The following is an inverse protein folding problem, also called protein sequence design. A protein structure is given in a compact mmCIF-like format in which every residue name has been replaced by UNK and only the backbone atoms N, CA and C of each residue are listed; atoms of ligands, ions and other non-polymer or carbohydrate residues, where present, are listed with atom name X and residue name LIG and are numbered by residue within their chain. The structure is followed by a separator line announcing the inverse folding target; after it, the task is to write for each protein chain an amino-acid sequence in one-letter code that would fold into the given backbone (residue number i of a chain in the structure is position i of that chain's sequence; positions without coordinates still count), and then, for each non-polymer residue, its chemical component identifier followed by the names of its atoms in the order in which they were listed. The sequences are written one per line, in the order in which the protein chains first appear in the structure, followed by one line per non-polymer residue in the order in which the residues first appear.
data_IF_364186020040
#
_entry.id   IF_364186020040
#
_cell.length_a   1.000
_cell.length_b   1.000
_cell.length_c   1.000
_cell.angle_alpha   90.00
_cell.angle_beta   90.00
_cell.angle_gamma   90.00
#
_symmetry.space_group_name_H-M   'P 1'
#
loop_
_entity.id
_entity.type
_entity.pdbx_description
1 polymer ?
#
# COMPACT_ATOMS: atom_id res chain seq x y z
N UNK A 1 -3.75 -26.30 -2.14
CA UNK A 1 -2.73 -26.51 -3.67
C UNK A 1 -3.19 -25.63 -4.61
N UNK A 2 -2.31 -24.02 -4.74
CA UNK A 2 -1.89 -23.31 -5.99
C UNK A 2 -1.44 -24.35 -7.02
N UNK A 3 -2.45 -24.47 -8.27
CA UNK A 3 -1.56 -25.48 -9.53
C UNK A 3 -0.54 -24.54 -9.96
N UNK A 4 0.50 -25.25 -10.26
CA UNK A 4 1.95 -24.97 -10.36
C UNK A 4 1.24 -23.94 -11.69
N UNK A 5 0.73 -24.12 -12.73
CA UNK A 5 0.48 -23.66 -13.84
C UNK A 5 0.17 -21.99 -13.80
N UNK A 6 -0.75 -21.57 -12.64
CA UNK A 6 -1.14 -20.38 -11.86
C UNK A 6 0.09 -19.49 -11.90
N UNK A 7 1.10 -20.43 -10.89
CA UNK A 7 2.23 -19.38 -10.64
C UNK A 7 2.96 -18.89 -11.67
N UNK A 8 3.20 -20.05 -12.39
CA UNK A 8 4.16 -19.57 -13.70
C UNK A 8 3.89 -18.48 -14.55
N UNK A 9 1.99 -18.71 -14.58
CA UNK A 9 1.30 -17.83 -15.50
C UNK A 9 1.39 -16.37 -14.90
N UNK A 10 1.40 -15.82 -13.66
CA UNK A 10 1.29 -14.44 -13.13
C UNK A 10 3.06 -14.46 -13.28
N UNK A 11 3.75 -14.65 -13.28
CA UNK A 11 5.18 -14.47 -13.54
C UNK A 11 5.71 -14.46 -14.60
N UNK A 12 4.62 -15.11 -15.61
CA UNK A 12 4.96 -15.28 -17.43
C UNK A 12 4.88 -13.61 -17.84
N UNK A 13 6.43 -13.27 -18.40
CA UNK A 13 6.05 -12.26 -19.20
C UNK A 13 5.08 -11.80 -20.20
N UNK A 14 4.20 -13.23 -20.82
CA UNK A 14 3.31 -13.02 -21.91
C UNK A 14 2.15 -12.35 -20.85
N UNK A 15 1.63 -12.86 -19.86
CA UNK A 15 0.68 -12.39 -18.77
C UNK A 15 0.69 -11.34 -18.40
N UNK A 16 1.39 -10.93 -17.83
CA UNK A 16 2.15 -9.57 -17.75
C UNK A 16 1.60 -8.38 -18.86
N UNK A 17 2.46 -8.31 -19.68
CA UNK A 17 1.90 -8.07 -20.50
C UNK A 17 0.67 -7.36 -21.09
N UNK A 18 0.08 -8.79 -21.38
CA UNK A 18 -1.10 -9.21 -21.65
C UNK A 18 -2.31 -8.41 -21.21
N UNK A 19 -2.02 -8.58 -19.79
CA UNK A 19 -2.74 -8.24 -18.34
C UNK A 19 -2.79 -6.51 -18.61
N UNK A 20 -1.45 -6.01 -18.49
CA UNK A 20 -1.42 -4.18 -18.33
C UNK A 20 -1.88 -3.99 -19.97
N UNK A 21 -1.79 -4.86 -21.05
CA UNK A 21 -2.54 -3.82 -22.30
C UNK A 21 -3.71 -4.22 -21.55
N UNK A 22 -4.25 -4.89 -21.65
CA UNK A 22 -5.74 -4.98 -21.16
C UNK A 22 -6.16 -3.69 -20.58
N UNK A 23 -5.49 -4.01 -19.48
CA UNK A 23 -5.60 -2.76 -18.21
C UNK A 23 -6.02 -1.18 -19.08
N UNK A 24 -4.90 -0.88 -19.96
CA UNK A 24 -4.58 0.61 -20.75
C UNK A 24 -5.74 0.64 -21.47
N UNK A 25 -6.17 -0.22 -22.45
CA UNK A 25 -6.79 -0.23 -23.54
C UNK A 25 -8.39 -0.13 -23.30
N UNK A 26 -8.93 -0.69 -22.03
CA UNK A 26 -9.94 -0.71 -21.23
C UNK A 26 -10.12 -0.73 -19.71
N UNK A 27 -10.74 1.24 -19.87
CA UNK A 27 -10.45 1.78 -18.19
C UNK A 27 -11.53 1.40 -18.08
N UNK A 28 -13.06 0.52 -18.67
CA UNK A 28 -14.36 0.14 -18.14
C UNK A 28 -14.07 -1.15 -16.81
N UNK A 29 -13.21 -1.77 -16.28
CA UNK A 29 -13.32 -2.42 -15.10
C UNK A 29 -12.13 -1.53 -14.04
N UNK A 30 -12.24 -0.92 -13.64
CA UNK A 30 -11.58 -0.10 -12.33
C UNK A 30 -13.20 -0.76 -11.45
N UNK A 31 -12.25 -1.45 -10.37
CA UNK A 31 -13.02 -2.23 -9.50
C UNK A 31 -12.47 -1.60 -7.53
N UNK A 32 -13.07 -0.78 -6.43
CA UNK A 32 -12.61 -0.69 -5.47
C UNK A 32 -12.91 -2.03 -4.64
N UNK A 33 -11.46 -2.33 -3.68
CA UNK A 33 -11.48 -3.68 -3.25
C UNK A 33 -11.51 -2.92 -1.83
N UNK A 34 -12.72 -3.33 -0.77
CA UNK A 34 -12.84 -3.02 0.14
C UNK A 34 -13.13 -3.84 1.66
N UNK A 35 -12.10 -4.23 2.47
CA UNK A 35 -12.78 -4.86 3.84
C UNK A 35 -13.88 -4.35 4.65
N UNK A 36 -15.19 -4.18 4.44
CA UNK A 36 -16.26 -3.63 5.13
C UNK A 36 -17.06 -4.94 6.24
N UNK A 37 -17.76 -4.36 6.78
CA UNK A 37 -18.65 -5.33 7.39
C UNK A 37 -19.72 -5.25 6.50
N UNK A 38 -20.86 -6.73 6.99
CA UNK A 38 -21.87 -7.04 5.87
C UNK A 38 -22.65 -5.99 6.15
N UNK A 39 -23.19 -5.41 7.49
CA UNK A 39 -24.24 -4.10 7.35
C UNK A 39 -23.41 -3.21 7.50
N UNK A 40 -23.64 -2.37 6.32
CA UNK A 40 -23.27 -1.04 6.35
C UNK A 40 -23.56 -0.07 7.61
N UNK A 41 -24.99 0.23 7.87
CA UNK A 41 -25.62 0.70 8.82
C UNK A 41 -25.20 0.76 10.37
N UNK A 42 -24.46 0.03 10.90
CA UNK A 42 -23.58 -0.74 11.66
C UNK A 42 -23.29 0.57 12.52
N UNK A 43 -23.67 0.98 13.24
CA UNK A 43 -22.80 1.83 14.58
C UNK A 43 -21.71 0.70 15.43
N UNK A 44 -20.84 1.44 15.46
CA UNK A 44 -20.14 0.59 16.05
C UNK A 44 -19.74 0.94 17.50
N UNK A 45 -20.52 -0.41 18.32
CA UNK A 45 -20.65 -0.05 19.67
C UNK A 45 -19.44 -0.12 20.19
N UNK A 46 -18.47 0.17 20.70
CA UNK A 46 -17.10 -0.05 20.73
C UNK A 46 -17.12 -0.79 21.99
N UNK A 47 -17.72 -1.30 22.65
CA UNK A 47 -18.39 -1.93 24.14
C UNK A 47 -18.52 -3.53 24.19
N UNK A 48 -18.70 -3.61 23.02
CA UNK A 48 -19.07 -5.39 23.07
C UNK A 48 -17.95 -6.23 23.11
N UNK A 49 -16.73 -6.58 23.91
CA UNK A 49 -15.56 -7.61 23.67
C UNK A 49 -16.14 -9.05 22.98
N UNK A 50 -17.64 -9.67 22.85
CA UNK A 50 -17.99 -10.52 22.23
C UNK A 50 -18.16 -10.38 20.61
N UNK A 51 -18.08 -8.80 20.23
CA UNK A 51 -18.61 -8.85 18.80
C UNK A 51 -17.74 -9.23 17.59
N UNK A 52 -17.41 -10.29 17.56
CA UNK A 52 -16.75 -11.10 16.28
C UNK A 52 -16.97 -10.24 15.04
N UNK A 53 -16.19 -8.60 14.73
CA UNK A 53 -16.37 -8.77 13.33
C UNK A 53 -16.40 -9.87 12.04
N UNK A 54 -17.05 -10.03 11.90
CA UNK A 54 -17.21 -10.86 10.43
C UNK A 54 -16.94 -9.80 9.44
N UNK A 55 -15.75 -9.45 9.55
CA UNK A 55 -15.16 -8.79 8.10
C UNK A 55 -15.70 -9.44 7.20
N UNK A 56 -15.95 -8.51 5.79
CA UNK A 56 -15.80 -9.45 4.04
C UNK A 56 -15.12 -8.79 3.27
N UNK A 57 -14.43 -8.64 2.15
CA UNK A 57 -13.83 -8.48 1.44
C UNK A 57 -15.00 -8.48 0.27
N UNK A 58 -15.18 -7.03 -0.57
CA UNK A 58 -16.10 -6.92 -1.58
C UNK A 58 -15.07 -6.08 -2.76
N UNK A 59 -15.86 -6.28 -4.02
CA UNK A 59 -15.91 -5.31 -5.25
C UNK A 59 -16.85 -4.14 -5.13
N UNK A 60 -16.38 -2.97 -5.56
CA UNK A 60 -17.25 -2.01 -5.48
C UNK A 60 -16.55 -1.34 -7.10
N UNK A 61 -18.09 -0.63 -7.95
CA UNK A 61 -17.94 -0.15 -9.03
C UNK A 61 -16.97 1.06 -9.07
N UNK A 62 -16.01 1.52 -9.31
CA UNK A 62 -14.97 2.76 -9.22
C UNK A 62 -16.31 4.30 -9.38
N UNK A 63 -17.24 3.77 -10.08
CA UNK A 63 -18.17 4.91 -10.79
C UNK A 63 -19.44 4.82 -9.87
N UNK A 64 -20.40 4.20 -9.76
CA UNK A 64 -21.13 3.69 -9.00
C UNK A 64 -21.02 4.04 -7.32
N UNK A 65 -19.88 3.53 -7.19
CA UNK A 65 -19.89 2.75 -5.64
C UNK A 65 -20.88 1.59 -5.65
N UNK A 66 -21.61 1.12 -6.48
CA UNK A 66 -22.12 0.13 -5.49
C UNK A 66 -21.43 -1.23 -5.76
N UNK A 67 -21.79 -2.01 -4.74
CA UNK A 67 -21.22 -3.71 -4.43
C UNK A 67 -21.46 -4.29 -6.12
N UNK A 68 -20.12 -4.53 -6.59
CA UNK A 68 -20.17 -5.56 -7.59
C UNK A 68 -20.35 -7.06 -7.25
N UNK A 69 -19.58 -7.83 -6.38
CA UNK A 69 -19.60 -8.73 -5.72
C UNK A 69 -18.83 -8.81 -4.19
N UNK A 70 -19.11 -10.16 -3.72
CA UNK A 70 -18.60 -10.65 -2.43
C UNK A 70 -17.23 -11.20 -2.96
N UNK A 71 -16.16 -11.04 -2.09
CA UNK A 71 -15.18 -12.56 -2.28
C UNK A 71 -15.22 -13.05 -0.91
N UNK A 72 -15.41 -13.90 -1.04
CA UNK A 72 -15.02 -15.02 -0.27
C UNK A 72 -13.07 -14.73 0.39
N UNK A 73 -12.96 -14.38 1.93
CA UNK A 73 -11.71 -14.24 2.01
C UNK A 73 -10.56 -15.78 1.66
N UNK A 74 -9.61 -15.48 0.43
CA UNK A 74 -9.02 -16.82 0.66
C UNK A 74 -8.38 -18.00 1.31
N UNK A 75 -8.23 -17.17 2.83
CA UNK A 75 -7.94 -17.89 3.43
C UNK A 75 -8.89 -17.82 5.34
N UNK A 76 -9.47 -19.05 5.86
CA UNK A 76 -10.88 -18.96 6.83
C UNK A 76 -11.04 -18.16 7.75
N UNK A 77 -9.83 -17.04 7.98
CA UNK A 77 -9.63 -16.27 9.11
C UNK A 77 -9.55 -14.69 8.76
N UNK A 78 -10.41 -13.76 8.66
CA UNK A 78 -10.88 -12.77 8.32
C UNK A 78 -10.01 -11.49 9.06
N UNK A 79 -9.83 -11.66 10.26
CA UNK A 79 -9.87 -10.13 10.78
C UNK A 79 -8.44 -9.62 11.38
N UNK A 80 -7.64 -10.16 10.89
CA UNK A 80 -6.41 -8.90 10.71
C UNK A 80 -5.36 -8.76 9.26
N UNK A 81 -6.29 -8.83 8.17
CA UNK A 81 -4.83 -8.54 6.83
C UNK A 81 -5.32 -7.12 6.53
N UNK A 82 -4.11 -6.58 6.34
CA UNK A 82 -4.15 -5.27 5.63
C UNK A 82 -3.81 -5.55 3.82
N UNK A 83 -3.81 -4.19 3.57
CA UNK A 83 -3.25 -4.19 1.74
C UNK A 83 -2.02 -3.35 1.70
N UNK A 84 -1.08 -4.08 1.09
CA UNK A 84 0.14 -3.45 1.04
C UNK A 84 0.77 -2.75 -0.19
N UNK A 85 -0.15 -2.94 -1.23
CA UNK A 85 -0.27 -2.06 -2.57
C UNK A 85 -0.95 -2.91 -3.45
N UNK A 86 -1.41 -2.38 -4.92
CA UNK A 86 -2.09 -2.72 -5.36
C UNK A 86 -1.45 -2.22 -6.42
N UNK A 87 -1.72 -2.97 -8.26
CA UNK A 87 -0.94 -3.09 -9.62
C UNK A 87 -1.88 -3.80 -10.41
N UNK A 88 -2.32 -3.08 -11.41
CA UNK A 88 -2.96 -3.97 -12.81
C UNK A 88 -3.75 -5.51 -12.35
N UNK A 89 -4.77 -5.09 -11.00
CA UNK A 89 -5.51 -6.29 -10.93
C UNK A 89 -5.07 -7.30 -9.86
N UNK A 90 -3.83 -6.85 -9.79
CA UNK A 90 -2.93 -7.62 -8.48
C UNK A 90 -3.25 -7.59 -7.14
N UNK A 91 -3.39 -7.82 -6.13
CA UNK A 91 -3.18 -7.04 -4.28
C UNK A 91 -2.49 -7.83 -3.63
N UNK A 92 -1.50 -7.37 -3.09
CA UNK A 92 -0.43 -7.59 -1.99
C UNK A 92 -1.15 -7.92 -0.86
N UNK A 93 -1.72 -8.60 0.18
CA UNK A 93 -1.98 -8.59 1.67
C UNK A 93 -1.25 -9.73 2.45
N UNK A 94 -0.63 -9.21 3.43
CA UNK A 94 -0.50 -9.69 4.55
C UNK A 94 -1.34 -9.26 6.28
N UNK A 95 -0.65 -9.67 7.18
CA UNK A 95 -1.22 -9.77 8.23
C UNK A 95 -1.14 -8.05 8.48
N UNK A 96 -2.05 -7.16 9.34
CA UNK A 96 -2.26 -5.76 9.97
C UNK A 96 -0.92 -5.46 10.71
N UNK A 97 -0.45 -6.50 11.49
CA UNK A 97 0.71 -6.02 12.22
C UNK A 97 1.59 -7.05 11.91
N UNK A 98 2.40 -7.19 10.65
CA UNK A 98 3.09 -7.80 10.56
C UNK A 98 4.55 -7.82 11.34
N UNK A 99 5.05 -9.13 11.28
CA UNK A 99 6.21 -9.91 11.33
C UNK A 99 7.22 -10.74 10.59
N UNK A 100 8.53 -10.87 10.73
CA UNK A 100 9.10 -11.56 9.86
C UNK A 100 8.31 -12.82 9.25
N UNK A 101 7.71 -14.05 9.53
CA UNK A 101 6.96 -15.17 9.49
C UNK A 101 5.85 -14.93 8.56
N UNK A 102 5.27 -13.71 9.08
CA UNK A 102 3.77 -12.91 8.83
C UNK A 102 3.69 -13.46 7.16
N UNK A 103 2.58 -14.55 7.03
CA UNK A 103 2.49 -14.33 5.32
C UNK A 103 2.27 -13.62 4.12
N UNK A 104 3.07 -13.34 2.95
CA UNK A 104 2.72 -12.37 2.33
C UNK A 104 1.62 -13.04 1.34
N UNK A 105 0.70 -12.37 0.68
CA UNK A 105 -0.01 -13.26 -0.74
C UNK A 105 -0.20 -11.96 -1.74
N UNK A 106 0.12 -12.89 -2.89
CA UNK A 106 -0.16 -12.12 -3.87
C UNK A 106 -1.56 -12.52 -4.72
N UNK A 107 -2.50 -11.23 -4.37
CA UNK A 107 -4.36 -11.73 -4.90
C UNK A 107 -4.37 -11.31 -5.96
N UNK A 108 -5.16 -11.78 -6.93
CA UNK A 108 -5.93 -11.81 -8.10
C UNK A 108 -7.46 -11.63 -7.26
N UNK A 109 -7.81 -10.90 -7.00
CA UNK A 109 -9.42 -10.85 -6.95
C UNK A 109 -10.42 -11.19 -7.83
N UNK A 110 -9.94 -11.05 -8.91
CA UNK A 110 -11.12 -11.78 -10.30
C UNK A 110 -11.20 -12.33 -10.65
N UNK A 111 -9.88 -13.90 -10.20
CA UNK A 111 -10.04 -15.05 -10.44
C UNK A 111 -10.24 -15.62 -9.33
N UNK A 112 -10.25 -15.00 -7.99
CA UNK A 112 -9.92 -15.67 -6.77
C UNK A 112 -8.95 -16.37 -6.63
N UNK A 113 -7.41 -16.41 -6.91
CA UNK A 113 -6.48 -16.80 -7.01
C UNK A 113 -5.47 -16.10 -5.97
N UNK A 114 -4.64 -16.69 -5.23
CA UNK A 114 -3.02 -16.03 -4.63
C UNK A 114 -1.96 -16.75 -5.27
N UNK A 115 -0.95 -16.63 -4.92
CA UNK A 115 0.36 -16.73 -4.55
C UNK A 115 0.42 -16.57 -3.47
N UNK A 116 1.52 -17.57 -2.56
CA UNK A 116 2.27 -16.81 -1.36
C UNK A 116 3.87 -17.12 -1.56
N UNK A 117 4.36 -15.96 -2.12
CA UNK A 117 6.06 -16.04 -2.17
C UNK A 117 6.90 -17.24 -0.90
N UNK A 118 7.59 -17.65 -1.72
CA UNK A 118 8.50 -18.27 -0.78
C UNK A 118 8.71 -17.90 0.63
N UNK A 119 9.06 -18.55 1.85
CA UNK A 119 9.89 -17.76 3.13
C UNK A 119 11.11 -17.58 2.66
N UNK A 120 11.30 -16.38 3.14
CA UNK A 120 13.08 -15.93 3.38
C UNK A 120 13.99 -16.73 3.95
N UNK A 121 14.83 -17.10 3.43
CA UNK A 121 15.52 -18.06 4.60
C UNK A 121 16.76 -17.96 4.69
N UNK A 122 16.80 -16.61 4.29
CA UNK A 122 18.34 -15.72 4.90
C UNK A 122 18.65 -14.84 5.94
N UNK A 123 17.37 -15.00 7.06
CA UNK A 123 17.24 -14.42 8.09
C UNK A 123 17.09 -14.99 9.16
N UNK A 124 17.70 -15.24 9.94
CA UNK A 124 18.52 -15.43 11.66
C UNK A 124 17.54 -14.21 12.75
N UNK A 125 17.11 -13.11 12.18
CA UNK A 125 16.67 -12.47 13.51
C UNK A 125 15.33 -12.05 13.29
N UNK A 126 14.92 -11.63 14.41
CA UNK A 126 13.55 -11.30 15.01
C UNK A 126 13.47 -10.33 14.81
N UNK A 127 12.56 -9.85 13.81
CA UNK A 127 12.04 -8.32 13.52
C UNK A 127 11.17 -7.73 14.62
N UNK A 128 11.02 -6.42 14.64
CA UNK A 128 10.11 -5.97 15.52
C UNK A 128 9.41 -4.66 14.65
N UNK A 129 9.47 -4.29 13.52
CA UNK A 129 8.75 -3.26 12.36
C UNK A 129 9.33 -4.43 10.83
N UNK A 130 8.10 -4.89 10.24
CA UNK A 130 8.16 -4.71 8.93
C UNK A 130 7.35 -3.77 8.00
N UNK A 131 8.10 -2.71 7.15
CA UNK A 131 7.21 -2.39 5.96
C UNK A 131 7.19 -3.21 4.70
N UNK A 132 5.73 -3.24 3.95
CA UNK A 132 5.64 -3.88 2.97
C UNK A 132 5.42 -3.08 2.08
N UNK A 133 6.11 -2.72 0.26
CA UNK A 133 5.26 -2.30 -0.57
C UNK A 133 5.38 -3.03 -2.03
N UNK A 134 4.11 -3.45 -2.78
CA UNK A 134 3.86 -4.40 -3.80
C UNK A 134 3.80 -3.26 -5.12
N UNK A 135 4.17 -3.21 -6.20
CA UNK A 135 3.98 -2.70 -7.33
C UNK A 135 4.38 -3.22 -8.53
N UNK A 136 4.08 -3.12 -9.33
CA UNK A 136 5.24 -3.50 -10.91
C UNK A 136 5.55 -2.45 -11.54
N UNK A 137 7.42 -2.88 -12.12
CA UNK A 137 8.35 -2.05 -12.46
C UNK A 137 8.12 -2.36 -13.83
N UNK A 138 7.88 -1.34 -14.35
CA UNK A 138 8.18 -1.02 -16.33
C UNK A 138 9.20 -1.79 -16.32
N UNK A 139 10.06 -0.84 -16.20
CA UNK A 139 11.83 -1.12 -16.58
C UNK A 139 12.18 -2.47 -16.72
N UNK A 140 12.25 -3.20 -15.99
CA UNK A 140 12.55 -4.91 -16.02
C UNK A 140 10.95 -5.55 -16.19
N UNK A 141 9.65 -5.03 -16.42
CA UNK A 141 8.89 -6.04 -16.88
C UNK A 141 8.63 -6.81 -15.72
N UNK A 142 8.44 -6.68 -14.56
CA UNK A 142 8.22 -7.72 -13.06
C UNK A 142 7.40 -7.15 -12.43
N UNK A 143 6.93 -7.96 -11.03
CA UNK A 143 6.03 -7.46 -9.86
C UNK A 143 7.01 -7.86 -8.95
N UNK A 144 7.17 -6.54 -8.45
CA UNK A 144 8.15 -6.86 -6.89
C UNK A 144 7.34 -6.39 -5.85
N UNK A 145 8.13 -7.07 -4.77
CA UNK A 145 7.57 -6.33 -3.83
C UNK A 145 8.68 -6.04 -2.89
N UNK A 146 9.21 -5.17 -1.86
CA UNK A 146 9.87 -4.55 -1.28
C UNK A 146 9.41 -4.98 0.06
N UNK A 147 10.17 -5.50 0.46
CA UNK A 147 9.86 -5.94 2.67
C UNK A 147 11.25 -5.35 3.25
N UNK A 148 10.91 -4.51 3.89
CA UNK A 148 11.78 -3.27 4.89
C UNK A 148 11.37 -3.86 6.05
N UNK A 149 13.05 -4.52 6.47
CA UNK A 149 12.79 -4.69 7.99
C UNK A 149 13.76 -4.38 9.43
N UNK A 150 13.31 -4.36 10.28
CA UNK A 150 14.25 -3.39 11.74
C UNK A 150 13.43 -4.24 12.78
N UNK A 151 14.79 -4.66 13.29
CA UNK A 151 14.88 -4.99 14.90
C UNK A 151 14.59 -3.99 16.26
N UNK A 152 14.69 -4.35 16.91
CA UNK A 152 14.46 -3.97 18.08
C UNK A 152 15.98 -2.77 18.46
N UNK A 153 17.51 -3.93 17.95
CA UNK A 153 18.64 -3.28 18.08
C UNK A 153 18.91 -2.51 17.77
N UNK A 154 18.00 -1.61 16.09
CA UNK A 154 18.27 -1.11 15.17
C UNK A 154 18.95 -1.34 14.22
N UNK A 155 19.20 -3.07 13.93
CA UNK A 155 19.59 -3.63 12.99
C UNK A 155 18.46 -3.58 11.50
N UNK A 156 18.65 -3.59 10.34
CA UNK A 156 17.94 -3.38 9.38
C UNK A 156 18.70 -4.16 8.09
N UNK A 157 17.09 -4.55 7.56
CA UNK A 157 17.20 -5.31 6.62
C UNK A 157 16.09 -5.12 5.32
N UNK A 158 16.75 -5.08 3.77
CA UNK A 158 15.87 -5.07 2.93
C UNK A 158 16.42 -6.23 2.25
N UNK A 159 14.81 -6.39 1.36
CA UNK A 159 14.68 -7.70 0.52
C UNK A 159 13.82 -7.03 -0.50
N UNK A 160 13.80 -7.76 -1.90
CA UNK A 160 13.19 -7.85 -3.03
C UNK A 160 12.54 -8.87 -3.85
N UNK A 161 11.10 -9.58 -3.51
CA UNK A 161 11.22 -10.39 -4.18
C UNK A 161 10.65 -9.90 -5.45
N UNK A 162 10.68 -11.00 -6.74
CA UNK A 162 10.51 -11.11 -8.07
C UNK A 162 9.49 -11.84 -8.00
N UNK A 163 8.46 -11.68 -8.42
CA UNK A 163 7.55 -12.53 -8.72
C UNK A 163 8.30 -13.71 -10.30
N UNK A 164 8.85 -12.81 -11.21
CA UNK A 164 9.53 -13.29 -12.24
C UNK A 164 9.93 -14.47 -12.02
N UNK A 165 10.97 -14.29 -11.22
CA UNK A 165 11.89 -15.38 -10.23
C UNK A 165 11.38 -16.54 -9.17
N UNK A 166 10.65 -15.96 -8.95
CA UNK A 166 9.55 -16.41 -7.42
C UNK A 166 10.76 -16.96 -6.51
N UNK A 167 11.55 -15.51 -6.41
CA UNK A 167 12.25 -15.24 -5.46
C UNK A 167 13.07 -14.17 -4.84
N UNK A 168 13.60 -14.11 -3.13
CA UNK A 168 13.90 -13.06 -2.95
C UNK A 168 15.13 -12.59 -2.84
N UNK A 169 15.11 -11.42 -3.14
CA UNK A 169 17.14 -10.70 -3.03
C UNK A 169 17.26 -10.30 -2.02
N UNK A 170 18.30 -10.28 -1.24
CA UNK A 170 18.74 -9.42 0.32
C UNK A 170 19.55 -8.14 -0.49
N UNK A 171 19.12 -6.78 0.05
CA UNK A 171 20.11 -5.35 -0.59
C UNK A 171 21.18 -5.47 0.61
N UNK A 172 22.29 -5.28 -0.34
CA UNK A 172 23.73 -5.26 0.49
C UNK A 172 23.89 -3.80 1.03
N UNK A 173 23.61 -2.60 0.32
CA UNK A 173 24.32 -1.45 0.87
C UNK A 173 23.21 -0.86 0.86
N UNK A 174 22.82 -0.77 2.18
CA UNK A 174 21.79 -0.12 2.79
C UNK A 174 22.47 1.16 3.92
N UNK A 175 21.89 2.59 3.36
CA UNK A 175 22.62 4.09 3.78
C UNK A 175 22.25 3.89 5.38
N UNK A 176 23.70 4.33 5.71
CA UNK A 176 23.36 4.89 7.67
C UNK A 176 22.37 5.71 7.69
N UNK A 177 21.58 6.27 6.71
CA UNK A 177 20.75 7.34 7.25
C UNK A 177 19.50 6.81 7.68
N UNK A 178 19.35 5.42 6.67
CA UNK A 178 18.07 4.73 7.20
C UNK A 178 18.08 4.26 8.50
N UNK A 179 18.93 3.91 9.30
CA UNK A 179 19.01 3.62 11.28
C UNK A 179 18.24 4.78 11.33
N UNK A 180 17.28 4.68 11.15
CA UNK A 180 15.81 5.62 11.98
C UNK A 180 14.71 5.09 12.62
N UNK A 181 13.76 5.36 13.33
CA UNK A 181 12.37 5.37 13.39
C UNK A 181 11.84 4.90 12.43
N UNK A 182 11.29 3.74 12.41
CA UNK A 182 10.20 3.14 11.76
C UNK A 182 8.76 2.60 12.77
N UNK A 183 7.95 3.23 12.09
CA UNK A 183 6.08 3.11 12.25
C UNK A 183 5.46 2.10 11.49
N UNK A 184 4.54 1.90 11.59
CA UNK A 184 3.61 1.24 11.17
C UNK A 184 3.02 2.19 9.64
N UNK A 185 3.57 3.09 9.15
CA UNK A 185 2.87 4.18 8.13
C UNK A 185 2.85 2.93 6.88
N UNK A 186 1.95 3.93 6.21
CA UNK A 186 1.27 3.49 4.68
C UNK A 186 3.12 4.03 3.86
N UNK A 187 3.23 3.29 2.89
CA UNK A 187 4.06 3.11 1.91
C UNK A 187 3.11 3.12 0.56
N UNK A 188 3.66 3.57 -0.69
CA UNK A 188 3.45 2.95 -2.10
C UNK A 188 4.51 2.27 -2.64
N UNK A 189 4.00 1.85 -4.14
CA UNK A 189 5.02 1.53 -4.85
C UNK A 189 4.52 1.96 -6.58
N UNK A 190 5.40 2.78 -6.56
CA UNK A 190 5.19 3.15 -8.23
C UNK A 190 6.16 3.32 -9.22
N UNK A 191 5.96 2.98 -10.55
CA UNK A 191 6.61 2.55 -11.54
C UNK A 191 8.32 1.93 -11.04
N UNK A 192 8.23 1.39 -10.42
CA UNK A 192 9.68 0.35 -10.02
C UNK A 192 10.35 0.71 -8.62
N UNK A 193 9.38 1.81 -8.11
CA UNK A 193 10.08 2.68 -6.48
C UNK A 193 8.99 2.29 -5.85
N UNK A 194 10.00 1.92 -4.83
CA UNK A 194 9.27 1.39 -3.33
C UNK A 194 9.02 2.91 -2.47
N UNK A 195 8.41 3.55 -1.91
CA UNK A 195 8.49 4.73 -1.39
C UNK A 195 7.55 4.46 0.28
N UNK A 196 8.32 5.10 1.85
CA UNK A 196 7.95 4.69 2.69
C UNK A 196 8.37 5.74 3.11
N UNK A 197 7.04 6.32 3.94
CA UNK A 197 7.95 7.46 5.36
C UNK A 197 8.17 6.89 6.72
N UNK A 198 9.52 7.89 6.78
CA UNK A 198 10.89 7.14 7.71
C UNK A 198 10.40 8.73 8.64
N UNK A 199 10.76 8.25 9.83
CA UNK A 199 11.01 9.43 10.87
C UNK A 199 12.42 9.27 11.72
N UNK A 200 13.22 10.51 11.54
CA UNK A 200 14.33 10.23 11.89
C UNK A 200 14.01 12.16 13.48
N UNK A 201 14.58 11.55 14.59
CA UNK A 201 13.94 12.41 15.56
C UNK A 201 12.49 13.33 15.35
N UNK A 202 12.98 14.45 15.30
CA UNK A 202 11.48 15.22 15.09
C UNK A 202 11.33 15.24 13.24
N UNK A 203 12.08 14.93 12.70
CA UNK A 203 11.94 15.45 11.28
C UNK A 203 11.07 13.82 10.44
N UNK A 204 10.31 14.10 9.37
CA UNK A 204 9.48 12.98 8.68
C UNK A 204 10.27 13.12 7.29
N UNK A 205 10.24 12.17 6.50
CA UNK A 205 10.62 11.98 5.71
C UNK A 205 10.46 10.80 4.55
N UNK A 206 10.37 11.12 3.52
CA UNK A 206 9.84 9.57 2.76
C UNK A 206 11.10 9.37 2.25
N UNK A 207 11.48 8.10 2.54
CA UNK A 207 12.63 7.42 1.70
C UNK A 207 11.91 6.78 0.65
N UNK A 208 12.90 6.81 -0.50
CA UNK A 208 12.09 5.75 -1.92
C UNK A 208 13.46 5.03 -2.35
N UNK A 209 13.44 3.46 -2.52
CA UNK A 209 13.85 3.08 -3.33
C UNK A 209 13.88 2.17 -4.48
N UNK A 210 14.41 2.11 -5.24
CA UNK A 210 14.26 1.54 -6.76
C UNK A 210 14.79 0.00 -7.06
N UNK A 211 13.75 -0.38 -7.03
CA UNK A 211 14.11 -2.03 -7.40
C UNK A 211 14.79 -2.61 -8.27
N UNK A 212 14.81 -1.66 -9.13
CA UNK A 212 16.09 -2.28 -10.41
C UNK A 212 17.52 -1.49 -10.43
N UNK A 213 17.97 -0.39 -9.79
CA UNK A 213 19.33 0.45 -9.60
C UNK A 213 19.77 -0.14 -7.83
N UNK A 214 18.71 -0.50 -7.19
CA UNK A 214 18.86 -0.69 -5.79
C UNK A 214 19.32 0.68 -4.99
N UNK A 215 18.68 1.78 -5.64
CA UNK A 215 19.81 3.01 -5.24
C UNK A 215 18.66 3.76 -4.22
N UNK A 216 18.72 4.02 -3.25
CA UNK A 216 18.10 4.58 -1.97
C UNK A 216 18.21 6.11 -2.14
N UNK A 217 16.77 7.10 -2.01
CA UNK A 217 16.75 8.60 -1.90
C UNK A 217 16.15 9.19 -0.63
N UNK A 218 16.10 10.07 -0.21
CA UNK A 218 15.71 10.74 0.93
C UNK A 218 14.77 11.93 0.17
N UNK A 219 13.58 12.16 1.14
CA UNK A 219 12.89 13.41 0.18
C UNK A 219 12.06 13.91 1.95
N UNK A 220 13.06 15.00 2.22
CA UNK A 220 11.97 15.60 3.66
C UNK A 220 10.99 16.15 3.27
N UNK A 221 10.20 15.63 4.25
CA UNK A 221 8.46 15.82 4.14
C UNK A 221 8.50 17.38 4.46
N UNK A 222 7.29 18.14 3.92
CA UNK A 222 7.35 19.23 4.29
C UNK A 222 6.71 19.46 5.98
N UNK A 223 7.01 20.74 6.13
CA UNK A 223 7.10 21.20 7.75
C UNK A 223 5.83 20.74 8.58
N UNK A 224 5.02 20.93 7.73
CA UNK A 224 3.19 21.08 7.96
C UNK A 224 2.63 19.65 7.96
N UNK A 225 3.26 18.37 8.33
CA UNK A 225 3.37 17.27 8.37
C UNK A 225 4.27 17.02 9.61
N UNK A 226 3.53 17.43 11.00
CA UNK A 226 3.88 17.29 12.32
C UNK A 226 3.28 15.71 12.79
N UNK A 227 2.38 14.94 12.27
CA UNK A 227 1.53 14.28 12.54
C UNK A 227 1.44 13.05 11.30
N UNK A 228 2.26 11.67 11.45
CA UNK A 228 1.98 10.90 10.34
C UNK A 228 0.98 10.06 10.51
N UNK A 229 0.33 9.89 11.64
CA UNK A 229 -0.64 9.03 11.68
C UNK A 229 -1.76 9.38 10.76
N UNK A 230 -2.01 10.66 10.16
CA UNK A 230 -2.96 11.13 9.28
C UNK A 230 -2.46 11.07 8.06
N UNK A 231 -0.87 10.85 7.72
CA UNK A 231 -0.35 11.27 6.38
C UNK A 231 -0.86 9.94 5.21
N UNK A 232 -1.64 10.22 4.14
CA UNK A 232 -1.71 9.17 3.23
C UNK A 232 0.02 9.45 1.76
N UNK A 233 0.20 8.20 1.86
CA UNK A 233 0.87 8.56 0.67
C UNK A 233 0.62 7.46 -0.58
N UNK A 234 0.28 8.54 -1.69
CA UNK A 234 -0.14 8.36 -2.68
C UNK A 234 0.62 8.65 -4.64
N UNK A 235 -0.52 8.03 -5.09
CA UNK A 235 0.09 9.01 -6.58
C UNK A 235 -0.98 9.80 -7.50
N UNK A 236 -0.70 10.76 -7.59
CA UNK A 236 -1.38 11.99 -8.20
C UNK A 236 -0.63 12.20 -9.42
N UNK A 237 -1.54 12.01 -10.97
CA UNK A 237 -0.60 12.39 -11.91
C UNK A 237 0.47 12.06 -12.10
N UNK A 238 0.77 10.31 -12.28
CA UNK A 238 2.43 9.96 -12.24
C UNK A 238 3.51 10.50 -11.53
N UNK A 239 2.66 10.93 -9.99
CA UNK A 239 3.92 11.39 -9.29
C UNK A 239 3.10 11.06 -8.12
N UNK A 240 4.37 11.00 -7.26
CA UNK A 240 4.01 10.55 -5.67
C UNK A 240 3.76 11.68 -4.89
N UNK A 241 2.69 11.96 -4.04
CA UNK A 241 2.15 12.83 -3.33
C UNK A 241 2.17 12.23 -2.04
N UNK A 242 1.77 13.69 -1.04
CA UNK A 242 1.46 13.50 0.29
C UNK A 242 -0.12 14.15 0.07
N UNK A 243 -0.75 13.29 0.96
CA UNK A 243 -2.12 14.17 1.45
C UNK A 243 -2.44 13.76 3.00
N UNK A 244 -2.68 15.07 3.64
CA UNK A 244 -2.51 15.52 5.17
C UNK A 244 -4.10 15.56 5.35
N UNK A 245 -4.54 14.73 6.65
CA UNK A 245 -6.06 15.01 6.60
C UNK A 245 -6.57 15.72 8.25
N UNK A 246 -6.14 16.75 8.64
CA UNK A 246 -6.25 17.03 9.74
C UNK A 246 -6.00 19.23 10.16
N UNK A 247 -7.23 19.61 9.45
CA UNK A 247 -7.31 21.07 10.14
C UNK A 247 -8.62 21.47 9.48
N UNK A 248 -9.38 21.91 10.78
CA UNK A 248 -10.52 22.73 10.74
C UNK A 248 -10.23 23.83 9.65
N UNK A 249 -11.05 23.87 8.90
CA UNK A 249 -10.94 25.57 8.20
C UNK A 249 -11.12 26.58 9.19
N UNK A 250 -10.94 27.74 8.69
CA UNK A 250 -10.87 29.24 9.04
C UNK A 250 -12.75 29.03 8.95
N UNK A 251 -12.89 28.26 7.94
CA UNK A 251 -14.37 28.39 7.30
C UNK A 251 -15.20 27.22 9.02
N UNK A 252 -15.96 28.23 9.12
CA UNK A 252 -16.62 27.29 10.36
C UNK A 252 -17.30 25.77 9.69
N UNK A 253 -17.32 24.48 10.17
CA UNK A 253 -18.10 23.30 9.68
C UNK A 253 -17.22 23.12 8.17
N UNK A 254 -15.95 23.45 8.07
CA UNK A 254 -15.15 22.99 6.89
C UNK A 254 -13.99 22.11 7.03
N UNK A 255 -13.37 20.83 6.76
CA UNK A 255 -12.46 20.56 7.01
C UNK A 255 -11.56 20.87 5.61
N UNK A 256 -10.50 20.49 5.94
CA UNK A 256 -9.27 20.96 5.20
C UNK A 256 -7.97 19.82 4.89
N UNK A 257 -7.95 19.15 3.36
CA UNK A 257 -6.80 18.09 2.95
C UNK A 257 -5.73 18.94 2.40
N UNK A 258 -4.65 18.67 2.69
CA UNK A 258 -3.57 19.74 2.03
C UNK A 258 -2.86 18.48 1.13
N UNK A 259 -2.28 18.89 -0.03
CA UNK A 259 -1.93 18.02 -1.20
C UNK A 259 -0.76 18.27 -1.98
N UNK A 260 0.35 17.78 -1.22
CA UNK A 260 1.68 17.75 -1.86
C UNK A 260 2.60 17.08 -2.66
N UNK A 261 2.78 17.45 -4.36
CA UNK A 261 3.67 16.59 -5.39
C UNK A 261 5.00 16.93 -5.53
N UNK A 262 5.53 15.71 -5.29
CA UNK A 262 6.97 15.54 -5.91
C UNK A 262 7.30 15.83 -6.89
N UNK A 263 8.36 17.08 -7.13
CA UNK A 263 8.66 17.55 -8.33
C UNK A 263 10.24 17.56 -8.22
N UNK A 264 10.94 17.38 -8.75
CA UNK A 264 12.24 17.49 -8.93
C UNK A 264 12.97 17.40 -7.41
N UNK A 265 12.77 16.49 -7.25
CA UNK A 265 13.09 16.00 -5.79
C UNK A 265 12.92 17.35 -4.85
N UNK A 266 11.78 18.28 -4.76
CA UNK A 266 10.81 18.72 -3.58
C UNK A 266 9.47 18.49 -3.69
N UNK A 267 9.10 19.21 -2.34
CA UNK A 267 7.86 18.89 -2.45
C UNK A 267 7.09 20.12 -2.58
N UNK A 268 6.06 20.18 -3.65
CA UNK A 268 5.37 21.57 -3.65
C UNK A 268 3.74 21.16 -3.53
N UNK A 269 3.09 22.25 -2.73
CA UNK A 269 1.89 22.22 -1.97
C UNK A 269 0.92 22.80 -3.69
N UNK A 270 -0.02 21.70 -3.63
CA UNK A 270 -1.18 22.03 -4.34
C UNK A 270 -2.15 22.94 -3.84
N UNK A 271 -2.66 23.44 -4.53
CA UNK A 271 -4.55 23.87 -3.73
C UNK A 271 -5.07 23.02 -2.96
N UNK A 272 -5.35 23.12 -1.69
CA UNK A 272 -6.07 22.15 -0.74
C UNK A 272 -7.52 21.99 -0.83
N UNK A 273 -7.80 21.15 -0.58
CA UNK A 273 -9.43 20.73 -0.93
C UNK A 273 -10.16 20.89 0.08
N UNK A 274 -11.06 21.87 0.00
CA UNK A 274 -11.84 21.75 1.27
C UNK A 274 -13.40 21.37 1.11
N UNK A 275 -13.93 20.55 2.32
CA UNK A 275 -15.10 20.22 2.07
C UNK A 275 -16.00 20.39 3.61
N UNK A 276 -17.26 20.00 3.38
CA UNK A 276 -18.06 19.89 4.24
C UNK A 276 -17.74 18.94 5.76
N UNK A 277 -17.79 19.11 6.76
CA UNK A 277 -17.19 18.75 8.43
C UNK A 277 -17.99 17.70 8.48
N UNK A 278 -18.58 16.48 8.23
CA UNK A 278 -19.24 15.55 8.15
C UNK A 278 -18.35 14.53 9.31
N UNK A 279 -18.92 14.05 10.35
CA UNK A 279 -18.51 13.08 11.43
C UNK A 279 -17.36 12.10 11.09
N UNK A 280 -17.97 11.61 9.53
CA UNK A 280 -17.52 10.26 9.38
C UNK A 280 -16.32 10.20 7.85
N UNK A 281 -15.94 11.35 7.20
CA UNK A 281 -15.72 12.07 6.27
C UNK A 281 -13.75 12.04 6.35
N UNK A 282 -13.14 10.75 6.04
CA UNK A 282 -11.70 10.56 6.20
C UNK A 282 -11.24 10.00 4.72
N UNK A 283 -10.01 10.92 4.10
CA UNK A 283 -9.79 11.08 2.94
C UNK A 283 -8.60 9.07 2.95
N UNK A 284 -9.33 8.37 1.97
CA UNK A 284 -8.72 6.82 2.32
C UNK A 284 -7.58 6.79 0.97
N UNK A 285 -7.55 7.97 -0.07
CA UNK A 285 -6.46 7.68 -0.94
C UNK A 285 -6.57 8.55 -1.92
N UNK A 286 -6.27 8.06 -3.65
CA UNK A 286 -6.00 8.32 -4.83
C UNK A 286 -6.55 7.66 -5.79
N UNK A 287 -7.67 7.61 -6.72
CA UNK A 287 -8.35 6.78 -7.49
C UNK A 287 -7.44 7.11 -8.84
N UNK A 288 -7.15 5.90 -9.77
CA UNK A 288 -6.52 5.68 -10.98
C UNK A 288 -6.76 7.32 -11.77
N UNK A 289 -8.05 8.27 -11.52
CA UNK A 289 -8.09 9.14 -12.25
C UNK A 289 -8.36 10.39 -12.05
N UNK A 290 -7.13 10.31 -10.48
CA UNK A 290 -6.44 11.64 -10.16
C UNK A 290 -7.66 12.36 -9.17
N UNK A 291 -8.75 11.14 -8.87
CA UNK A 291 -9.90 11.95 -7.97
C UNK A 291 -9.09 11.60 -6.47
N UNK A 292 -9.50 12.56 -5.76
CA UNK A 292 -9.59 12.36 -3.96
C UNK A 292 -10.70 10.85 -3.51
N UNK A 293 -9.81 10.10 -3.06
CA UNK A 293 -11.56 9.56 -2.37
C UNK A 293 -11.77 9.44 -1.10
N UNK A 294 -12.69 9.64 -0.52
CA UNK A 294 -13.10 9.97 0.55
C UNK A 294 -14.40 9.03 1.20
N UNK A 295 -14.37 8.63 2.31
CA UNK A 295 -15.35 7.45 2.84
C UNK A 295 -16.27 8.16 4.55
#
# INVERSE_FOLDING_TARGET
CTCKSWSDLIGSSSFVSTHLHRNVTIHAHVYLLCLHHPNFERQNDNDDPYDIEELQWSLFSNETFEQFSNLSHPLENTEHYRIYGSSNGLVCISDEIMNFDSPIHIWNPSVRKFRTPPTSTNINMKFSHVALQFGFHPGVNDYKAVRMMRTNKGALAVEVYSLRTDSWKMIEAIPPWLKCTWQHYKGTFFNGVAYHVIQKGPIFSVMSFDSGSEEFEEFIAPDAIFRPSELCIGVYKERICLLLDFYPCDEEGMEKVDLWVLREKQWKQLCPFIYPLDYYNRTIGISIDNKILML
#
